data_IF_302899258290
#
_entry.id   IF_302899258290
#
_cell.length_a   1.000
_cell.length_b   1.000
_cell.length_c   1.000
_cell.angle_alpha   90.00
_cell.angle_beta   90.00
_cell.angle_gamma   90.00
#
_symmetry.space_group_name_H-M   'P 1'
#
loop_
_entity.id
_entity.type
_entity.pdbx_description
1 polymer ?
#
# COMPACT_ATOMS: atom_id res chain seq x y z
N UNK A 1 -13.49 -22.65 -26.16
CA UNK A 1 -12.39 -21.80 -26.19
C UNK A 1 -11.86 -21.66 -24.65
N UNK A 2 -10.83 -21.79 -24.23
CA UNK A 2 -10.19 -21.95 -23.46
C UNK A 2 -9.58 -20.37 -23.08
N UNK A 3 -10.06 -19.05 -22.63
CA UNK A 3 -9.26 -18.00 -22.58
C UNK A 3 -8.78 -18.08 -20.96
N UNK A 4 -7.57 -18.91 -21.40
CA UNK A 4 -6.23 -18.26 -20.97
C UNK A 4 -5.67 -16.98 -21.56
N UNK A 5 -6.59 -16.03 -20.64
CA UNK A 5 -5.86 -14.16 -20.69
C UNK A 5 -4.64 -14.47 -19.87
N UNK A 6 -3.39 -14.76 -20.60
CA UNK A 6 -1.81 -14.81 -20.46
C UNK A 6 -1.80 -12.97 -20.09
N UNK A 7 -2.41 -12.83 -18.45
CA UNK A 7 -1.92 -11.54 -18.14
C UNK A 7 0.06 -11.60 -18.20
N UNK A 8 0.39 -10.99 -19.06
CA UNK A 8 1.55 -10.62 -19.09
C UNK A 8 1.74 -9.75 -17.93
N UNK A 9 2.15 -10.17 -16.66
CA UNK A 9 3.07 -9.08 -15.80
C UNK A 9 3.92 -7.86 -16.86
N UNK A 10 3.89 -7.09 -16.81
CA UNK A 10 4.90 -5.81 -17.18
C UNK A 10 5.75 -5.94 -16.78
N UNK A 11 5.80 -6.36 -15.33
CA UNK A 11 7.05 -5.95 -14.18
C UNK A 11 7.65 -7.48 -13.79
N UNK A 12 7.22 -8.55 -14.32
CA UNK A 12 6.71 -9.92 -13.05
C UNK A 12 7.86 -11.00 -13.66
N UNK A 13 8.46 -10.49 -15.10
CA UNK A 13 9.29 -11.33 -16.03
C UNK A 13 11.26 -11.26 -16.21
N UNK A 14 11.16 -9.83 -15.36
CA UNK A 14 12.32 -9.67 -15.75
C UNK A 14 13.13 -9.69 -14.19
N UNK A 15 13.23 -10.48 -13.55
CA UNK A 15 14.38 -10.32 -12.35
C UNK A 15 14.78 -8.30 -11.63
N UNK A 16 13.76 -7.96 -11.24
CA UNK A 16 13.81 -6.47 -10.70
C UNK A 16 14.41 -6.96 -9.82
N UNK A 17 15.89 -6.61 -9.51
CA UNK A 17 16.77 -6.21 -8.36
C UNK A 17 16.18 -5.74 -6.99
N UNK A 18 16.24 -6.35 -6.04
CA UNK A 18 15.36 -5.41 -4.75
C UNK A 18 15.36 -4.03 -4.78
N UNK A 19 13.88 -3.55 -4.66
CA UNK A 19 14.12 -2.19 -4.49
C UNK A 19 13.82 -1.79 -3.13
N UNK A 20 14.86 -1.15 -2.42
CA UNK A 20 15.07 -0.54 -0.84
C UNK A 20 14.01 1.13 -1.04
N UNK A 21 13.22 0.93 -0.15
CA UNK A 21 12.96 2.48 0.07
C UNK A 21 13.32 2.76 1.81
N UNK A 22 13.37 3.71 1.70
CA UNK A 22 13.46 4.32 3.60
C UNK A 22 12.79 5.33 3.30
N UNK A 23 11.81 5.55 4.55
CA UNK A 23 11.46 6.09 5.42
C UNK A 23 11.78 7.35 6.16
N UNK A 24 11.96 8.64 6.06
CA UNK A 24 12.07 9.73 6.73
C UNK A 24 11.58 9.85 7.80
N UNK A 25 11.75 10.79 9.18
CA UNK A 25 11.28 10.74 10.56
C UNK A 25 10.02 11.60 9.91
N UNK A 26 8.73 11.42 10.55
CA UNK A 26 7.70 12.51 10.62
C UNK A 26 7.50 12.00 8.99
N UNK A 27 6.93 10.98 8.28
CA UNK A 27 6.38 10.92 7.10
C UNK A 27 5.09 9.63 7.65
N UNK A 28 4.43 9.98 6.41
CA UNK A 28 2.85 9.00 6.98
C UNK A 28 1.77 9.42 5.63
N UNK A 29 0.93 8.68 5.47
CA UNK A 29 -0.26 8.66 4.70
C UNK A 29 -1.38 8.65 5.64
N UNK A 30 -2.12 9.45 5.88
CA UNK A 30 -3.14 9.57 6.65
C UNK A 30 -3.93 10.73 6.66
N UNK A 31 -5.24 10.55 6.86
CA UNK A 31 -6.30 12.22 6.72
C UNK A 31 -6.55 12.05 7.86
N UNK A 32 -6.56 11.84 9.27
CA UNK A 32 -6.22 12.12 10.53
C UNK A 32 -4.69 12.12 11.18
N UNK A 33 -4.69 13.11 12.33
CA UNK A 33 -3.87 12.54 13.10
C UNK A 33 -4.16 13.19 14.14
N UNK A 34 -2.99 11.98 15.08
CA UNK A 34 -3.34 11.75 16.42
C UNK A 34 -2.68 13.38 17.21
N UNK A 35 -2.09 14.14 16.60
CA UNK A 35 -1.58 15.23 17.00
C UNK A 35 -1.93 16.21 16.52
N UNK A 36 -2.61 17.15 17.23
CA UNK A 36 -3.89 18.62 16.39
C UNK A 36 -3.22 19.36 16.43
N UNK A 37 -1.16 19.52 16.39
CA UNK A 37 -0.37 20.68 16.40
C UNK A 37 0.19 20.50 14.78
N UNK A 38 -0.14 19.14 14.45
CA UNK A 38 -0.01 18.57 12.67
C UNK A 38 -1.34 18.72 12.06
N UNK A 39 -0.50 18.84 10.73
CA UNK A 39 -1.63 18.86 9.56
C UNK A 39 -2.45 16.98 9.63
N UNK A 40 -3.87 17.56 9.88
CA UNK A 40 -4.69 16.12 9.50
C UNK A 40 -4.71 15.49 8.48
N UNK A 41 -4.33 16.23 7.16
CA UNK A 41 -4.16 15.14 6.14
C UNK A 41 -2.54 15.31 5.89
N UNK A 42 -1.69 13.52 5.95
CA UNK A 42 -0.22 13.34 5.91
C UNK A 42 0.05 12.65 4.52
N UNK A 43 0.17 12.83 3.48
CA UNK A 43 1.22 12.08 2.21
C UNK A 43 2.59 12.35 1.44
N UNK A 44 3.49 12.18 2.82
CA UNK A 44 4.39 12.35 2.61
C UNK A 44 5.48 10.92 2.70
N UNK A 45 5.48 9.78 2.76
CA UNK A 45 5.89 8.69 2.74
C UNK A 45 6.51 8.12 1.40
N UNK A 46 7.87 7.72 1.05
CA UNK A 46 8.57 7.08 0.11
C UNK A 46 7.37 5.87 -0.67
N UNK A 47 7.21 6.29 -1.90
CA UNK A 47 5.99 5.26 -2.76
C UNK A 47 6.88 5.36 -3.66
N UNK A 48 7.75 4.06 -4.29
CA UNK A 48 7.46 3.64 -5.84
C UNK A 48 6.38 3.47 -6.67
N UNK A 49 5.78 4.42 -7.56
CA UNK A 49 4.88 4.50 -8.44
C UNK A 49 4.44 4.08 -9.69
N UNK A 50 3.75 3.66 -10.27
CA UNK A 50 3.11 2.96 -11.31
C UNK A 50 2.04 3.36 -11.52
N UNK A 51 1.56 4.19 -13.04
CA UNK A 51 -0.24 4.60 -13.16
C UNK A 51 -0.52 3.80 -14.61
N UNK A 52 -1.23 3.44 -13.90
CA UNK A 52 -2.67 2.62 -15.49
C UNK A 52 -3.61 3.23 -15.13
N UNK A 53 -4.46 3.26 -16.49
CA UNK A 53 -5.78 3.02 -15.91
C UNK A 53 -6.60 1.88 -15.33
N UNK A 54 -7.69 2.14 -14.61
CA UNK A 54 -8.26 1.40 -13.80
C UNK A 54 -8.56 -0.25 -14.46
N UNK A 55 -9.31 0.02 -15.94
CA UNK A 55 -9.41 -0.69 -16.70
C UNK A 55 -8.35 -1.56 -17.29
N UNK A 56 -7.32 -1.61 -17.13
CA UNK A 56 -6.26 -2.22 -17.74
C UNK A 56 -5.51 -2.73 -16.26
N UNK A 57 -5.87 -2.29 -14.71
CA UNK A 57 -5.53 -3.55 -14.00
C UNK A 57 -6.07 -4.70 -13.48
N UNK A 58 -5.28 -5.64 -13.49
CA UNK A 58 -5.60 -6.87 -12.97
C UNK A 58 -5.20 -7.54 -11.83
N UNK A 59 -4.03 -7.59 -11.69
CA UNK A 59 -3.62 -7.85 -10.46
C UNK A 59 -2.05 -7.17 -10.32
N UNK A 60 -1.34 -6.98 -8.93
CA UNK A 60 -0.15 -6.76 -8.44
C UNK A 60 0.04 -7.84 -7.21
N UNK A 61 1.25 -8.22 -7.23
CA UNK A 61 1.78 -8.92 -5.98
C UNK A 61 3.18 -8.64 -5.65
N UNK A 62 3.19 -8.06 -4.17
CA UNK A 62 4.34 -7.32 -3.29
C UNK A 62 4.62 -8.36 -2.38
N UNK A 63 5.96 -8.87 -2.44
CA UNK A 63 6.61 -9.30 -1.16
C UNK A 63 7.42 -8.26 -0.87
N UNK A 64 7.98 -8.44 0.21
CA UNK A 64 8.57 -7.25 0.91
C UNK A 64 9.24 -7.27 2.52
N UNK A 65 10.38 -7.33 2.76
CA UNK A 65 10.94 -7.56 4.05
C UNK A 65 11.52 -5.90 4.63
N UNK A 66 11.73 -5.60 5.49
CA UNK A 66 12.51 -4.43 6.97
C UNK A 66 13.20 -5.10 7.47
N UNK A 67 14.34 -5.40 6.94
CA UNK A 67 15.46 -5.72 7.44
C UNK A 67 15.96 -5.67 9.21
N UNK A 68 15.55 -4.74 9.77
CA UNK A 68 15.74 -4.14 11.17
C UNK A 68 14.40 -4.55 11.57
N UNK A 69 13.26 -4.94 10.93
CA UNK A 69 11.78 -5.21 11.53
C UNK A 69 10.95 -3.66 11.82
N UNK A 70 10.29 -3.68 12.33
CA UNK A 70 8.94 -2.32 12.26
C UNK A 70 9.05 -2.73 14.12
N UNK A 71 10.69 -0.96 14.12
CA UNK A 71 10.80 -0.87 15.42
C UNK A 71 10.04 0.19 16.21
N UNK A 72 9.54 1.09 15.52
CA UNK A 72 8.93 2.31 15.84
C UNK A 72 7.23 2.15 15.36
N UNK A 73 6.43 3.01 16.86
CA UNK A 73 5.74 3.03 16.84
C UNK A 73 4.78 3.35 15.05
N UNK A 74 3.73 2.96 14.56
CA UNK A 74 3.50 3.59 13.70
C UNK A 74 3.94 3.22 11.99
N UNK A 75 5.34 2.65 12.54
CA UNK A 75 6.02 1.43 11.15
C UNK A 75 5.52 0.81 10.33
N UNK A 76 5.59 1.47 9.05
CA UNK A 76 4.40 0.92 7.76
C UNK A 76 5.15 0.41 6.55
N UNK A 77 4.46 -0.82 5.89
CA UNK A 77 5.36 -0.47 4.51
C UNK A 77 4.32 -1.71 3.86
N UNK A 78 3.61 -1.48 2.62
CA UNK A 78 3.08 -2.69 2.28
C UNK A 78 2.51 -1.59 0.55
N UNK A 79 1.12 -2.12 0.17
CA UNK A 79 0.72 -1.18 -1.26
C UNK A 79 -0.25 -0.29 -0.50
N UNK A 80 -0.28 1.28 -1.44
CA UNK A 80 -0.82 2.07 -1.89
C UNK A 80 -1.21 1.98 -3.13
N UNK A 81 -2.75 2.05 -2.88
CA UNK A 81 -3.90 2.41 -4.33
C UNK A 81 -4.05 3.99 -3.87
N UNK A 82 -3.63 4.93 -5.08
CA UNK A 82 -4.89 6.08 -5.49
C UNK A 82 -5.62 6.08 -6.79
N UNK A 83 -6.32 6.96 -6.29
CA UNK A 83 -7.88 7.07 -7.80
C UNK A 83 -7.79 8.75 -7.41
N UNK A 84 -8.18 9.01 -9.17
CA UNK A 84 -8.84 10.20 -9.08
C UNK A 84 -9.89 10.26 -8.17
N UNK A 85 -9.40 11.65 -7.37
CA UNK A 85 -10.42 12.97 -7.02
C UNK A 85 -10.85 13.97 -7.46
N UNK A 86 -11.51 15.24 -7.27
CA UNK A 86 -11.83 16.03 -7.84
C UNK A 86 -10.64 17.22 -7.62
N UNK A 87 -9.70 16.68 -6.38
CA UNK A 87 -8.16 17.86 -6.26
C UNK A 87 -7.52 16.96 -7.21
N UNK A 88 -7.41 15.90 -7.14
CA UNK A 88 -6.25 15.25 -7.70
C UNK A 88 -6.97 14.23 -9.03
N UNK A 89 -7.85 14.84 -10.10
CA UNK A 89 -7.95 13.65 -11.42
C UNK A 89 -7.49 12.77 -12.11
N UNK A 90 -5.84 13.07 -12.07
CA UNK A 90 -5.36 12.30 -12.88
C UNK A 90 -3.96 11.98 -11.91
N UNK A 91 -3.92 10.95 -11.10
CA UNK A 91 -2.57 10.78 -10.49
C UNK A 91 -1.72 10.45 -11.24
N UNK A 92 -0.78 10.39 -10.83
CA UNK A 92 0.60 9.55 -11.58
C UNK A 92 1.57 9.47 -11.35
N UNK A 93 3.23 9.54 -11.90
CA UNK A 93 4.33 9.54 -11.01
C UNK A 93 5.16 10.99 -11.23
N UNK A 94 4.22 11.70 -12.15
CA UNK A 94 4.88 13.20 -12.12
C UNK A 94 3.46 14.20 -11.14
N UNK A 95 2.50 13.68 -10.98
CA UNK A 95 1.62 14.00 -10.27
C UNK A 95 0.87 13.20 -9.34
N UNK A 96 1.90 13.06 -8.51
CA UNK A 96 1.41 11.78 -7.00
C UNK A 96 0.55 12.08 -6.16
N UNK A 97 -0.17 13.01 -6.27
CA UNK A 97 -0.69 13.63 -5.21
C UNK A 97 0.18 14.22 -3.61
N UNK A 98 -0.29 14.95 -2.82
CA UNK A 98 0.31 15.94 -1.75
C UNK A 98 -0.73 16.28 -0.62
N UNK A 99 -0.39 16.48 0.67
CA UNK A 99 -1.34 17.07 1.87
C UNK A 99 -2.52 18.05 1.41
N UNK A 100 -2.13 18.62 0.03
CA UNK A 100 -2.98 19.97 -0.07
C UNK A 100 -4.42 19.17 -1.29
N UNK A 101 -4.18 18.16 -1.68
CA UNK A 101 -4.88 17.24 -3.10
C UNK A 101 -5.31 16.17 -2.43
N UNK A 102 -5.25 15.91 -0.91
CA UNK A 102 -5.78 15.27 -0.10
C UNK A 102 -6.45 13.68 -1.23
N UNK A 103 -5.60 12.68 -1.63
CA UNK A 103 -5.59 11.63 -2.28
C UNK A 103 -6.93 11.04 -1.91
N UNK A 104 -7.66 10.32 -2.67
CA UNK A 104 -8.20 8.82 -1.84
C UNK A 104 -7.16 7.88 -2.52
N UNK A 105 -7.37 6.69 -1.20
CA UNK A 105 -6.40 5.75 -1.33
C UNK A 105 -7.36 4.48 -0.33
N UNK A 106 -6.26 3.68 -1.06
CA UNK A 106 -6.32 2.16 -0.32
C UNK A 106 -4.84 2.04 0.48
N UNK A 107 -4.34 1.71 2.05
CA UNK A 107 -2.85 1.44 1.86
C UNK A 107 -3.18 -0.16 2.44
N UNK A 108 -2.53 -1.21 2.34
CA UNK A 108 -2.86 -2.38 3.40
C UNK A 108 -1.20 -3.12 3.25
N UNK A 109 -1.17 -3.20 3.99
CA UNK A 109 1.00 -4.03 4.50
C UNK A 109 0.83 -4.31 5.87
N UNK A 110 1.96 -4.11 6.33
CA UNK A 110 2.18 -4.41 7.84
C UNK A 110 2.12 -3.10 8.45
N UNK A 111 1.63 -2.48 9.76
CA UNK A 111 1.88 -1.15 10.42
C UNK A 111 2.01 -2.10 12.33
N UNK A 112 3.17 -1.10 12.75
CA UNK A 112 3.30 -1.63 13.82
C UNK A 112 2.39 -0.64 15.18
N UNK A 113 1.74 -1.27 15.69
CA UNK A 113 0.97 -0.76 16.82
C UNK A 113 0.89 -1.32 17.77
N UNK A 114 1.62 -0.23 18.79
CA UNK A 114 2.07 -0.25 19.99
C UNK A 114 3.19 -1.52 20.11
N UNK A 115 4.26 -1.92 19.04
CA UNK A 115 5.28 -3.02 19.48
C UNK A 115 5.27 -3.99 18.96
N UNK A 116 3.50 -4.29 18.30
CA UNK A 116 2.88 -5.45 18.22
C UNK A 116 2.62 -5.19 16.13
N UNK A 117 3.55 -5.71 15.48
CA UNK A 117 3.36 -5.78 14.07
C UNK A 117 1.84 -6.65 13.70
N UNK A 118 1.21 -6.04 12.94
CA UNK A 118 -0.07 -5.79 12.36
C UNK A 118 -0.56 -6.23 10.84
N UNK A 119 -0.94 -7.04 10.21
CA UNK A 119 -1.44 -7.08 8.88
C UNK A 119 -2.70 -5.61 9.01
N UNK A 120 -2.29 -4.73 8.43
CA UNK A 120 -3.18 -3.35 8.63
C UNK A 120 -4.00 -2.75 6.98
N UNK A 121 -4.96 -2.68 6.98
CA UNK A 121 -6.21 -1.97 5.87
C UNK A 121 -6.48 -1.06 6.17
N UNK A 122 -6.10 0.42 5.55
CA UNK A 122 -6.65 1.74 5.71
C UNK A 122 -7.29 2.07 4.08
N UNK A 123 -8.71 2.00 3.87
CA UNK A 123 -9.62 3.31 2.58
C UNK A 123 -10.03 4.20 3.40
N UNK A 124 -9.47 5.12 2.83
CA UNK A 124 -10.20 6.61 2.61
C UNK A 124 -10.78 7.09 1.45
N UNK A 125 -12.09 7.76 1.45
CA UNK A 125 -12.21 8.34 0.10
C UNK A 125 -13.26 9.37 1.10
N UNK A 126 -12.76 9.96 2.09
CA UNK A 126 -13.48 11.21 2.42
C UNK A 126 -13.48 11.01 4.36
N UNK A 127 -13.51 9.67 4.51
CA UNK A 127 -13.46 9.12 6.02
C UNK A 127 -12.36 7.91 6.05
N UNK A 128 -12.17 8.07 7.27
CA UNK A 128 -11.25 7.07 7.10
C UNK A 128 -11.68 5.72 7.46
N UNK A 129 -11.18 4.60 6.80
CA UNK A 129 -12.50 2.96 7.67
C UNK A 129 -10.87 1.80 7.60
N UNK A 130 -10.88 1.67 8.79
CA UNK A 130 -9.27 1.36 9.52
C UNK A 130 -9.59 -0.54 9.64
N UNK A 131 -8.91 -1.28 9.73
CA UNK A 131 -8.96 -2.21 10.38
C UNK A 131 -7.50 -3.13 10.48
N UNK A 132 -7.74 -4.18 11.10
CA UNK A 132 -6.02 -4.98 11.03
C UNK A 132 -6.18 -6.30 11.94
N UNK A 133 -5.21 -7.11 11.18
CA UNK A 133 -5.17 -8.45 12.12
C UNK A 133 -4.00 -8.81 12.65
N UNK A 134 -4.38 -9.97 13.44
CA UNK A 134 -3.07 -10.31 14.39
C UNK A 134 -2.27 -11.49 12.89
N UNK A 135 -0.75 -11.14 13.24
CA UNK A 135 -0.27 -12.26 12.39
C UNK A 135 0.27 -13.59 12.89
N UNK A 136 0.52 -14.42 12.40
CA UNK A 136 1.17 -15.65 13.21
C UNK A 136 2.67 -15.26 13.00
N UNK A 137 3.13 -16.45 13.90
CA UNK A 137 4.69 -16.15 14.36
C UNK A 137 5.88 -16.44 13.26
N UNK A 138 6.48 -15.51 13.17
CA UNK A 138 7.45 -15.76 12.05
C UNK A 138 7.30 -15.18 10.43
N UNK A 139 5.86 -14.53 10.47
CA UNK A 139 5.06 -13.70 9.14
C UNK A 139 5.89 -12.49 9.04
N UNK A 140 6.41 -11.97 9.74
CA UNK A 140 7.27 -10.79 9.76
C UNK A 140 8.48 -11.15 9.04
N UNK A 141 9.20 -11.98 9.08
CA UNK A 141 10.40 -12.41 9.39
C UNK A 141 10.62 -12.97 8.15
N UNK A 142 9.84 -13.76 8.15
CA UNK A 142 9.57 -14.79 6.54
C UNK A 142 9.65 -13.71 5.17
N UNK A 143 9.38 -12.97 5.18
CA UNK A 143 8.48 -12.03 4.25
C UNK A 143 7.21 -11.66 3.74
N UNK A 144 6.80 -10.50 4.36
CA UNK A 144 5.24 -10.53 4.17
C UNK A 144 5.20 -10.27 2.70
N UNK A 145 3.68 -10.97 2.15
CA UNK A 145 3.41 -11.30 1.28
C UNK A 145 1.69 -11.03 0.87
N UNK A 146 1.74 -9.93 -0.28
CA UNK A 146 0.61 -9.38 -0.59
C UNK A 146 0.17 -9.43 -1.99
N UNK A 147 -1.10 -10.22 -2.55
CA UNK A 147 -1.99 -10.33 -3.50
C UNK A 147 -3.05 -9.41 -3.61
N UNK A 148 -3.14 -8.02 -4.50
CA UNK A 148 -3.78 -7.17 -4.63
C UNK A 148 -4.67 -7.72 -6.41
N UNK A 149 -6.06 -8.06 -6.28
CA UNK A 149 -6.70 -8.31 -7.33
C UNK A 149 -8.12 -7.98 -7.86
N UNK A 150 -8.69 -6.90 -9.13
CA UNK A 150 -9.46 -6.37 -9.36
C UNK A 150 -10.59 -7.28 -9.83
N UNK A 151 -11.82 -7.65 -8.69
CA UNK A 151 -12.13 -8.45 -9.13
C UNK A 151 -14.07 -7.59 -9.12
N UNK A 152 -14.21 -7.44 -10.70
CA UNK A 152 -15.44 -6.41 -11.19
C UNK A 152 -14.66 -5.54 -10.88
N UNK A 153 -15.90 -4.81 -10.15
CA UNK A 153 -15.92 -3.12 -9.61
C UNK A 153 -14.92 -3.01 -7.91
N UNK A 154 -14.35 -4.13 -7.75
CA UNK A 154 -13.95 -4.53 -5.87
C UNK A 154 -12.31 -4.70 -6.55
N UNK A 155 -11.59 -4.07 -5.41
CA UNK A 155 -10.39 -4.34 -4.78
C UNK A 155 -10.42 -5.58 -4.08
N UNK A 156 -9.89 -6.37 -3.79
CA UNK A 156 -9.56 -7.84 -2.98
C UNK A 156 -7.68 -7.52 -2.75
N UNK A 157 -8.02 -7.65 -1.32
CA UNK A 157 -6.42 -7.82 -0.96
C UNK A 157 -6.20 -8.76 0.16
N UNK A 158 -5.16 -9.60 -0.45
CA UNK A 158 -5.05 -11.19 0.59
C UNK A 158 -3.97 -11.31 0.46
N UNK A 159 -3.12 -11.41 2.03
CA UNK A 159 -2.90 -12.39 2.59
C UNK A 159 -1.67 -13.28 1.85
N UNK A 160 -0.74 -13.42 1.00
CA UNK A 160 -0.64 -15.20 0.51
C UNK A 160 0.82 -15.61 1.35
N UNK A 161 0.08 -16.94 1.71
CA UNK A 161 0.98 -17.66 2.91
C UNK A 161 1.74 -18.85 2.02
N UNK A 162 3.15 -18.96 2.31
CA UNK A 162 3.53 -20.12 1.20
C UNK A 162 3.35 -21.28 1.94
N UNK A 163 2.27 -22.02 1.05
CA UNK A 163 2.29 -23.52 1.68
C UNK A 163 2.90 -24.86 1.42
#
# INVERSE_FOLDING_TARGET
MDRQNLLVSINGASASKPLKLSAKAKTDISRESSDPSESAIRFSSPVLRVSMPTSSFRRARLTFKCPNGYAENWDQAGFLFTWPSPELPSPDAANPGTEDTAPHYVKAGIENINGTPLGAFVANNGSLDFSALLLDEGEVEQGFTLEAVKYDFRLVIMLVKET
#
